data_IF_152892870220
#
_entry.id   IF_152892870220
#
_cell.length_a   1.000
_cell.length_b   1.000
_cell.length_c   1.000
_cell.angle_alpha   90.00
_cell.angle_beta   90.00
_cell.angle_gamma   90.00
#
_symmetry.space_group_name_H-M   'P 1'
#
loop_
_entity.id
_entity.type
_entity.pdbx_description
1 polymer ?
#
# COMPACT_ATOMS: atom_id res chain seq x y z
N UNK A 1 -42.23 -24.19 -40.22
CA UNK A 1 -42.71 -24.01 -39.25
C UNK A 1 -41.93 -23.84 -38.39
N UNK A 2 -41.28 -22.51 -37.95
CA UNK A 2 -41.37 -22.16 -36.53
C UNK A 2 -39.74 -23.35 -35.62
N UNK A 3 -38.92 -22.25 -35.56
CA UNK A 3 -38.20 -22.01 -34.13
C UNK A 3 -37.83 -23.55 -33.12
N UNK A 4 -36.88 -23.64 -33.29
CA UNK A 4 -36.14 -23.21 -32.05
C UNK A 4 -34.30 -23.65 -31.82
N UNK A 5 -33.52 -22.43 -32.43
CA UNK A 5 -32.57 -22.84 -32.09
C UNK A 5 -31.36 -21.83 -32.05
N UNK A 6 -32.24 -20.95 -30.64
CA UNK A 6 -30.96 -19.68 -30.44
C UNK A 6 -31.82 -19.95 -28.98
N UNK A 7 -31.22 -20.95 -28.06
CA UNK A 7 -30.83 -20.84 -26.06
C UNK A 7 -29.69 -21.67 -25.95
N UNK A 8 -28.75 -21.74 -26.19
CA UNK A 8 -27.51 -21.58 -26.09
C UNK A 8 -26.24 -20.61 -25.75
N UNK A 9 -26.91 -19.83 -26.43
CA UNK A 9 -25.53 -18.28 -26.35
C UNK A 9 -25.94 -17.53 -25.36
N UNK A 10 -27.32 -17.23 -24.22
CA UNK A 10 -27.25 -16.10 -23.65
C UNK A 10 -26.81 -16.81 -22.04
N UNK A 11 -25.85 -17.81 -21.95
CA UNK A 11 -25.39 -18.12 -20.25
C UNK A 11 -24.20 -17.61 -20.28
N UNK A 12 -23.52 -17.67 -21.75
CA UNK A 12 -22.16 -16.68 -21.11
C UNK A 12 -21.85 -15.07 -20.69
N UNK A 13 -23.09 -14.34 -21.09
CA UNK A 13 -22.53 -12.70 -21.22
C UNK A 13 -23.25 -12.15 -20.05
N UNK A 14 -23.26 -13.06 -18.63
CA UNK A 14 -23.74 -12.15 -17.38
C UNK A 14 -22.62 -11.88 -16.61
N UNK A 15 -21.12 -12.22 -16.88
CA UNK A 15 -19.97 -12.21 -15.98
C UNK A 15 -18.76 -11.04 -16.45
N UNK A 16 -19.32 -10.68 -17.75
CA UNK A 16 -18.92 -9.37 -18.43
C UNK A 16 -18.86 -8.10 -17.74
N UNK A 17 -19.68 -7.38 -16.21
CA UNK A 17 -19.83 -6.59 -15.68
C UNK A 17 -19.02 -6.24 -14.31
N UNK A 18 -18.03 -5.36 -14.20
CA UNK A 18 -17.50 -4.97 -13.32
C UNK A 18 -16.24 -5.81 -12.79
N UNK A 19 -15.31 -5.98 -13.47
CA UNK A 19 -13.86 -6.09 -13.49
C UNK A 19 -13.33 -4.40 -14.01
N UNK A 20 -14.26 -3.28 -13.46
CA UNK A 20 -13.15 -2.26 -13.01
C UNK A 20 -12.37 -2.30 -12.36
N UNK A 21 -11.35 -2.92 -12.47
CA UNK A 21 -9.90 -3.03 -11.64
C UNK A 21 -9.35 -1.60 -11.26
N UNK A 22 -9.52 -1.44 -10.66
CA UNK A 22 -9.34 -0.38 -9.63
C UNK A 22 -7.81 -0.67 -9.93
N UNK A 23 -6.60 -0.28 -10.53
CA UNK A 23 -5.48 -0.51 -10.48
C UNK A 23 -4.64 0.07 -8.94
N UNK A 24 -4.78 -0.80 -8.56
CA UNK A 24 -4.44 -0.97 -6.80
C UNK A 24 -2.95 -0.64 -7.17
N UNK A 25 -2.84 0.26 -7.06
CA UNK A 25 -1.13 0.73 -6.91
C UNK A 25 -0.52 -0.27 -5.82
N UNK A 26 0.23 -1.48 -6.48
CA UNK A 26 0.79 -2.46 -5.20
C UNK A 26 1.78 -1.85 -5.29
N UNK A 27 2.35 -2.20 -3.80
CA UNK A 27 4.02 -1.81 -2.80
C UNK A 27 4.54 -3.33 -3.80
N UNK A 28 5.41 -3.49 -4.45
CA UNK A 28 6.32 -4.73 -4.20
C UNK A 28 7.23 -4.85 -2.66
N UNK A 29 6.84 -6.20 -2.23
CA UNK A 29 7.49 -6.27 -1.33
C UNK A 29 9.16 -5.91 -1.16
N UNK A 30 9.55 -5.76 -0.28
CA UNK A 30 10.72 -5.38 -0.13
C UNK A 30 10.94 -3.98 0.98
N UNK A 31 12.31 -3.69 1.44
CA UNK A 31 13.19 -2.54 2.20
C UNK A 31 13.06 -0.98 1.27
N UNK A 32 12.38 -0.48 1.95
CA UNK A 32 12.35 0.35 1.33
C UNK A 32 12.78 1.21 2.05
N UNK A 33 14.20 2.80 1.96
CA UNK A 33 15.18 3.56 2.72
C UNK A 33 15.36 4.96 2.50
N UNK A 34 15.10 5.58 2.91
CA UNK A 34 15.73 7.42 2.49
C UNK A 34 16.99 7.07 1.93
N UNK A 35 18.04 7.83 1.71
CA UNK A 35 19.05 8.23 1.39
C UNK A 35 20.06 7.73 2.63
N UNK A 36 20.06 8.72 3.40
CA UNK A 36 20.88 8.77 4.72
C UNK A 36 20.61 7.25 5.61
N UNK A 37 18.97 6.13 4.96
CA UNK A 37 18.79 5.47 6.04
C UNK A 37 18.46 5.73 7.30
N UNK A 38 18.09 7.04 7.88
CA UNK A 38 17.34 7.74 8.84
C UNK A 38 16.08 6.97 8.97
N UNK A 39 15.54 6.27 7.90
CA UNK A 39 13.97 6.14 8.49
C UNK A 39 14.10 4.94 7.15
N UNK A 40 13.23 4.06 7.56
CA UNK A 40 13.16 2.73 6.78
C UNK A 40 11.86 2.32 6.68
N UNK A 41 11.23 2.07 5.61
CA UNK A 41 9.89 1.22 5.51
C UNK A 41 10.14 -0.16 4.49
N UNK A 42 9.67 -0.96 5.84
CA UNK A 42 9.81 -2.38 4.88
C UNK A 42 8.29 -2.62 4.70
N UNK A 43 7.88 -3.19 3.70
CA UNK A 43 6.79 -3.98 3.32
C UNK A 43 6.97 -5.42 2.74
N UNK A 44 6.34 -6.24 4.14
CA UNK A 44 6.26 -7.40 3.87
C UNK A 44 5.27 -8.24 3.21
N UNK A 45 4.79 -8.82 3.01
CA UNK A 45 3.90 -9.48 2.51
C UNK A 45 2.57 -9.84 3.41
N UNK A 46 1.54 -9.73 2.93
CA UNK A 46 0.22 -10.13 3.88
C UNK A 46 -0.22 -8.50 4.60
N UNK A 47 0.13 -8.12 3.81
CA UNK A 47 -0.08 -6.40 3.93
C UNK A 47 0.36 -5.77 5.39
N UNK A 48 1.45 -6.36 5.57
CA UNK A 48 1.87 -6.38 6.64
C UNK A 48 3.71 -5.18 6.32
N UNK A 49 3.96 -4.02 7.57
CA UNK A 49 4.92 -3.23 7.36
C UNK A 49 6.10 -3.34 8.73
N UNK A 50 7.16 -3.58 8.52
CA UNK A 50 8.02 -2.80 10.01
C UNK A 50 8.65 -1.43 9.41
N UNK A 51 8.22 -0.58 10.11
CA UNK A 51 9.53 0.90 10.27
C UNK A 51 10.42 0.57 11.36
N UNK A 52 11.48 1.18 10.95
CA UNK A 52 12.93 1.21 11.20
C UNK A 52 13.45 2.75 11.27
N UNK A 53 14.15 4.12 12.42
CA UNK A 53 14.52 5.15 12.52
C UNK A 53 15.71 4.53 12.91
N UNK A 54 17.03 5.43 12.68
CA UNK A 54 18.50 5.56 13.10
C UNK A 54 18.73 5.95 14.23
N UNK A 55 17.61 6.85 14.94
CA UNK A 55 18.45 7.83 15.94
C UNK A 55 17.44 6.61 17.35
N UNK A 56 16.93 5.40 16.80
CA UNK A 56 16.13 4.91 17.58
C UNK A 56 16.02 3.33 17.17
N UNK A 57 17.38 2.67 17.11
CA UNK A 57 17.51 0.99 16.47
C UNK A 57 16.74 0.25 17.86
N UNK A 58 16.29 0.77 19.35
CA UNK A 58 15.78 -0.22 19.87
C UNK A 58 14.01 -0.22 19.61
N UNK A 59 13.81 1.01 18.75
CA UNK A 59 12.23 0.84 18.81
C UNK A 59 12.16 0.70 17.23
N UNK A 60 11.37 -0.69 16.83
CA UNK A 60 11.00 -1.16 15.76
C UNK A 60 9.20 -1.73 16.14
N UNK A 61 8.74 -0.40 15.08
CA UNK A 61 7.42 -0.66 14.83
C UNK A 61 6.56 -0.99 13.67
N UNK A 62 5.40 -2.35 14.03
CA UNK A 62 5.62 -3.04 13.25
C UNK A 62 4.00 -2.78 12.41
N UNK A 63 3.50 -3.48 12.15
CA UNK A 63 2.03 -3.46 11.77
C UNK A 63 1.08 -4.13 10.33
N UNK A 64 -0.28 -3.36 9.95
CA UNK A 64 -0.58 -3.77 9.04
C UNK A 64 -0.85 -2.36 7.89
N UNK A 65 -1.03 -2.55 6.59
CA UNK A 65 -1.08 -1.31 6.02
C UNK A 65 -2.25 -1.09 4.80
N UNK A 66 -2.70 0.16 4.48
CA UNK A 66 -3.88 -0.15 3.64
C UNK A 66 -3.22 0.77 2.48
N UNK A 67 -3.75 0.74 0.93
CA UNK A 67 -3.53 1.55 0.23
C UNK A 67 -5.27 2.11 -0.65
N UNK A 68 -5.27 3.02 -0.74
CA UNK A 68 -6.79 3.46 -1.41
C UNK A 68 -6.24 5.02 -1.40
N UNK A 69 -6.93 5.46 -2.92
CA UNK A 69 -7.42 6.69 -3.26
C UNK A 69 -5.89 7.70 -2.85
N UNK A 70 -4.98 6.55 -3.94
CA UNK A 70 -3.67 7.63 -3.79
C UNK A 70 -2.94 7.67 -2.43
N UNK A 71 -3.65 7.24 -1.19
CA UNK A 71 -3.23 7.08 0.00
C UNK A 71 -2.66 5.81 0.80
N UNK A 72 -1.31 6.16 1.44
CA UNK A 72 -1.06 4.69 2.18
C UNK A 72 -1.23 5.36 3.42
N UNK A 73 -1.97 4.21 4.27
CA UNK A 73 -2.24 4.56 5.93
C UNK A 73 -1.01 3.24 6.38
N UNK A 74 -0.57 3.42 7.82
CA UNK A 74 0.09 2.32 8.57
C UNK A 74 -0.61 2.63 9.77
N UNK A 75 -1.06 1.21 9.88
CA UNK A 75 -2.15 1.07 11.24
C UNK A 75 -1.08 0.06 12.19
N UNK A 76 -0.43 0.68 12.73
CA UNK A 76 0.40 0.29 13.79
C UNK A 76 -0.17 -0.90 15.04
N UNK A 77 0.44 -1.49 15.31
CA UNK A 77 -0.15 -2.75 16.49
C UNK A 77 1.12 -2.63 17.22
N UNK A 78 0.05 -2.47 18.72
CA UNK A 78 -0.25 -1.79 19.64
C UNK A 78 1.03 -2.23 20.90
N UNK A 79 2.34 -1.15 20.60
CA UNK A 79 3.91 -1.43 21.66
C UNK A 79 3.19 -0.66 23.00
N UNK A 80 2.35 -0.89 23.75
CA UNK A 80 1.57 0.17 24.32
C UNK A 80 1.97 1.55 24.58
N UNK A 81 2.73 1.85 24.18
CA UNK A 81 2.78 3.74 23.64
C UNK A 81 1.69 3.87 23.52
N UNK A 82 1.13 4.85 24.80
CA UNK A 82 -0.36 5.61 23.86
C UNK A 82 -0.87 6.67 23.11
N UNK A 83 0.12 6.75 21.97
CA UNK A 83 0.23 7.47 20.78
C UNK A 83 0.48 7.17 19.57
N UNK A 84 -0.01 5.64 19.32
CA UNK A 84 -0.19 4.36 18.24
C UNK A 84 -0.98 5.28 17.07
N UNK A 85 -1.49 6.41 17.05
CA UNK A 85 -2.23 7.35 15.69
C UNK A 85 -1.67 6.51 14.09
N UNK A 86 -2.53 5.99 13.41
CA UNK A 86 -2.64 5.65 12.50
C UNK A 86 -1.69 6.82 11.38
N UNK A 87 -0.82 6.69 10.71
CA UNK A 87 0.07 7.26 9.95
C UNK A 87 0.01 7.47 8.36
N UNK A 88 -0.61 8.32 8.03
CA UNK A 88 -1.50 8.73 6.85
C UNK A 88 -0.37 9.48 5.65
N UNK A 89 -0.16 8.78 4.69
CA UNK A 89 0.51 9.15 3.67
C UNK A 89 0.09 9.63 2.11
N UNK A 90 0.13 10.64 1.65
CA UNK A 90 -0.01 10.96 0.11
C UNK A 90 1.04 10.32 -0.79
N UNK A 91 0.90 9.14 -1.67
CA UNK A 91 1.50 8.26 -2.10
C UNK A 91 1.65 9.57 -3.27
N UNK A 92 2.94 10.24 -3.68
CA UNK A 92 3.37 10.50 -4.96
C UNK A 92 3.89 10.15 -5.88
N UNK A 93 4.90 8.90 -6.24
CA UNK A 93 5.37 7.97 -6.87
C UNK A 93 5.30 6.80 -5.74
N UNK A 94 4.89 5.88 -7.40
CA UNK A 94 5.20 4.22 -6.47
C UNK A 94 6.00 3.92 -7.98
N UNK A 95 7.85 3.30 -7.58
CA UNK A 95 8.46 2.41 -9.06
C UNK A 95 8.95 1.39 -8.45
N UNK A 96 9.03 0.41 -8.73
CA UNK A 96 10.02 -0.41 -8.63
C UNK A 96 11.21 -0.33 -7.89
N UNK A 97 12.06 0.59 -7.53
CA UNK A 97 13.21 0.96 -6.97
C UNK A 97 12.77 2.05 -6.48
N UNK A 98 11.39 2.57 -6.19
CA UNK A 98 11.41 4.13 -5.54
C UNK A 98 10.31 4.05 -5.54
N UNK A 99 9.70 4.93 -4.01
CA UNK A 99 8.64 5.22 -3.48
C UNK A 99 8.95 6.61 -2.89
N UNK A 100 7.78 7.78 -3.30
CA UNK A 100 7.72 9.02 -2.82
C UNK A 100 6.02 9.12 -1.70
N UNK A 101 6.48 9.60 -0.90
CA UNK A 101 5.59 9.53 0.04
C UNK A 101 5.39 11.30 0.55
N UNK A 102 4.29 11.70 1.01
CA UNK A 102 4.09 12.62 1.70
C UNK A 102 3.20 12.92 2.99
N UNK A 103 3.57 13.60 3.67
CA UNK A 103 2.55 13.99 4.50
C UNK A 103 2.17 15.55 4.92
N UNK A 104 1.10 15.82 5.56
CA UNK A 104 0.06 16.85 5.53
C UNK A 104 0.48 17.84 6.73
N UNK A 105 1.16 17.51 7.83
CA UNK A 105 1.36 17.99 9.04
C UNK A 105 2.05 17.27 10.02
N UNK A 106 3.85 17.91 10.01
CA UNK A 106 4.18 19.13 8.90
C UNK A 106 3.93 18.54 7.64
N UNK A 107 3.58 19.44 6.30
CA UNK A 107 4.22 18.94 5.33
C UNK A 107 5.72 18.51 4.98
N UNK A 108 5.45 17.25 4.59
CA UNK A 108 7.40 16.76 4.76
C UNK A 108 7.18 15.65 3.33
N UNK A 109 7.65 15.74 1.99
CA UNK A 109 8.41 14.91 1.39
C UNK A 109 9.21 13.53 1.34
N UNK A 110 9.21 12.26 1.44
CA UNK A 110 9.83 11.50 2.16
C UNK A 110 9.98 10.53 0.56
N UNK A 111 11.48 10.41 0.03
CA UNK A 111 12.03 9.64 -0.88
C UNK A 111 12.61 8.75 -0.10
N UNK A 112 12.20 7.08 -0.54
CA UNK A 112 12.53 5.87 -0.08
C UNK A 112 13.31 5.25 -1.23
N UNK A 113 14.11 4.46 -1.46
CA UNK A 113 14.49 3.76 -2.53
C UNK A 113 14.82 2.13 -1.83
N UNK A 114 14.23 1.12 -2.56
CA UNK A 114 14.78 -0.20 -2.37
C UNK A 114 16.20 -0.09 -2.24
N UNK A 115 16.66 -1.14 -1.19
CA UNK A 115 17.55 -1.84 -0.74
C UNK A 115 17.83 -2.82 -1.42
#
# INVERSE_FOLDING_TARGET
>A
MKKTLLFCLLVFSVFSSNLLFSQTKEFKPGKYCTKTEKYCLHILEGNKFKETFSFDITTITTGSYQIGNDVLTLLYEGTGLEDTSNRLFKIVTIKDDKLVLKTEYPERKIALYKK
#
